data_IF_747860411260
#
_entry.id   IF_747860411260
#
_cell.length_a   1.000
_cell.length_b   1.000
_cell.length_c   1.000
_cell.angle_alpha   90.00
_cell.angle_beta   90.00
_cell.angle_gamma   90.00
#
_symmetry.space_group_name_H-M   'P 1'
#
loop_
_entity.id
_entity.type
_entity.pdbx_description
1 polymer ?
#
# COMPACT_ATOMS: atom_id res chain seq x y z
N UNK A 1 34.36 5.60 18.30
CA UNK A 1 33.04 5.72 17.60
C UNK A 1 32.12 5.05 17.78
N UNK A 2 31.13 4.66 18.80
CA UNK A 2 30.33 4.02 18.52
C UNK A 2 29.28 3.86 17.55
N UNK A 3 29.27 3.25 16.61
CA UNK A 3 28.07 2.91 15.12
C UNK A 3 26.62 2.98 15.84
N UNK A 4 25.78 3.88 15.73
CA UNK A 4 24.43 3.85 16.45
C UNK A 4 24.19 2.41 15.81
N UNK A 5 22.96 1.79 16.61
CA UNK A 5 22.20 1.09 15.18
C UNK A 5 21.32 1.77 14.74
N UNK A 6 20.98 1.69 13.32
CA UNK A 6 20.30 2.03 12.48
C UNK A 6 18.78 1.68 12.71
N UNK A 7 18.21 2.40 13.23
CA UNK A 7 16.45 2.04 13.63
C UNK A 7 15.90 1.29 12.57
N UNK A 8 15.79 0.27 12.48
CA UNK A 8 15.23 -0.82 11.23
C UNK A 8 13.52 0.41 11.09
N UNK A 9 13.51 0.93 10.52
CA UNK A 9 12.26 1.90 9.82
C UNK A 9 11.08 0.14 9.68
N UNK A 10 10.22 0.38 10.70
CA UNK A 10 9.53 -0.94 10.37
C UNK A 10 7.91 0.07 9.82
N UNK A 11 8.40 -0.86 8.48
CA UNK A 11 6.90 0.33 7.32
C UNK A 11 6.01 -0.59 7.45
N UNK A 12 5.45 0.20 8.74
CA UNK A 12 4.25 -0.16 9.60
C UNK A 12 3.09 0.71 9.11
N UNK A 13 2.15 0.25 8.37
CA UNK A 13 0.96 1.00 7.69
C UNK A 13 -0.58 0.70 8.73
N UNK A 14 -1.52 2.28 8.02
CA UNK A 14 -2.44 1.80 8.77
C UNK A 14 -3.50 2.11 7.53
N UNK A 15 -4.26 1.18 7.47
CA UNK A 15 -5.35 0.99 6.61
C UNK A 15 -6.85 1.30 6.96
N UNK A 16 -8.16 1.77 6.75
CA UNK A 16 -8.91 1.87 7.12
C UNK A 16 -10.41 1.92 6.06
N UNK A 17 -11.52 2.15 6.28
CA UNK A 17 -12.75 1.28 5.80
C UNK A 17 -12.75 0.37 5.00
N UNK A 18 -14.05 -0.03 4.17
CA UNK A 18 -14.64 -1.41 4.64
C UNK A 18 -13.60 -1.96 2.95
N UNK A 19 -13.58 -1.19 1.87
CA UNK A 19 -12.59 -1.66 0.29
C UNK A 19 -11.33 -1.89 1.03
N UNK A 20 -10.71 -0.97 1.38
CA UNK A 20 -9.07 -1.15 1.39
C UNK A 20 -8.68 -2.41 2.66
N UNK A 21 -9.36 -2.57 3.58
CA UNK A 21 -9.26 -3.33 5.01
C UNK A 21 -9.72 -4.71 4.44
N UNK A 22 -10.77 -4.55 3.35
CA UNK A 22 -11.02 -6.04 2.66
C UNK A 22 -9.99 -6.78 1.95
N UNK A 23 -9.33 -5.80 1.04
CA UNK A 23 -8.15 -6.18 -0.09
C UNK A 23 -7.19 -6.54 0.74
N UNK A 24 -6.42 -5.92 2.16
CA UNK A 24 -5.31 -5.79 2.84
C UNK A 24 -5.73 -7.88 3.65
N UNK A 25 -6.81 -7.59 4.29
CA UNK A 25 -7.22 -8.97 4.67
C UNK A 25 -7.65 -10.28 4.15
N UNK A 26 -7.51 -9.94 2.90
CA UNK A 26 -8.14 -11.07 1.76
C UNK A 26 -6.47 -11.43 1.41
N UNK A 27 -5.36 -10.52 1.34
CA UNK A 27 -4.36 -10.85 0.39
C UNK A 27 -3.17 -11.69 1.66
N UNK A 28 -3.23 -12.98 1.36
CA UNK A 28 -2.53 -13.81 2.26
C UNK A 28 -0.69 -13.45 2.44
N UNK A 29 -0.37 -12.52 1.70
CA UNK A 29 1.28 -12.69 1.74
C UNK A 29 1.43 -11.60 2.95
N UNK A 30 0.34 -10.54 3.66
CA UNK A 30 1.04 -9.20 4.25
C UNK A 30 1.04 -10.05 5.67
N UNK A 31 1.71 -9.47 6.57
CA UNK A 31 1.85 -9.03 8.09
C UNK A 31 1.00 -8.72 8.60
N UNK A 32 0.05 -9.36 8.98
CA UNK A 32 -1.21 -7.93 9.70
C UNK A 32 -0.47 -8.47 11.22
N UNK A 33 -0.57 -7.21 11.81
CA UNK A 33 -0.13 -6.70 12.96
C UNK A 33 -1.42 -6.49 14.04
N UNK A 34 -2.72 -5.91 13.47
CA UNK A 34 -3.59 -6.19 14.17
C UNK A 34 -4.88 -5.52 13.25
N UNK A 35 -6.08 -5.80 13.97
CA UNK A 35 -7.36 -5.40 13.49
C UNK A 35 -8.41 -4.64 14.79
N UNK A 36 -8.27 -3.60 14.39
CA UNK A 36 -9.01 -2.65 15.42
C UNK A 36 -10.92 -3.02 15.03
N UNK A 37 -11.76 -3.50 15.18
CA UNK A 37 -12.92 -3.41 15.37
C UNK A 37 -14.38 -2.21 16.00
N UNK A 38 -14.76 -1.38 15.82
CA UNK A 38 -15.70 -0.88 16.72
C UNK A 38 -17.54 -1.94 16.61
N UNK A 39 -17.45 -1.93 17.95
CA UNK A 39 -18.67 -2.88 18.24
C UNK A 39 -19.86 -2.31 17.79
N UNK A 40 -20.86 -2.72 17.35
CA UNK A 40 -22.31 -2.80 16.42
C UNK A 40 -21.55 -1.53 15.49
N UNK A 41 -20.52 -1.63 15.05
CA UNK A 41 -20.67 -0.65 13.77
C UNK A 41 -20.32 -1.87 12.46
N UNK A 42 -20.40 -0.45 11.57
CA UNK A 42 -20.81 -0.94 10.09
C UNK A 42 -19.74 -2.50 9.26
N UNK A 43 -18.73 -2.11 10.13
CA UNK A 43 -18.01 -3.11 9.31
C UNK A 43 -18.14 -4.51 10.31
N UNK A 44 -18.34 -4.44 11.17
CA UNK A 44 -18.91 -5.70 12.35
C UNK A 44 -19.86 -6.30 11.59
N UNK A 45 -20.82 -5.56 10.78
CA UNK A 45 -22.37 -6.19 10.94
C UNK A 45 -21.88 -7.16 8.99
N UNK A 46 -20.93 -6.69 8.40
CA UNK A 46 -20.64 -7.03 7.43
C UNK A 46 -20.02 -8.83 7.17
N UNK A 47 -21.23 -10.02 7.03
CA UNK A 47 -20.83 -11.45 7.23
C UNK A 47 -19.26 -11.48 6.60
N UNK A 48 -18.46 -10.92 5.43
CA UNK A 48 -17.46 -11.07 4.75
C UNK A 48 -16.37 -10.54 5.80
N UNK A 49 -16.41 -9.49 6.68
CA UNK A 49 -15.55 -9.04 7.51
C UNK A 49 -14.98 -10.16 8.53
N UNK A 50 -16.19 -10.95 9.15
CA UNK A 50 -16.45 -11.91 10.39
C UNK A 50 -15.84 -13.34 9.90
N UNK A 51 -16.00 -13.84 8.31
CA UNK A 51 -15.72 -14.52 8.26
C UNK A 51 -13.90 -14.16 8.02
N UNK A 52 -13.20 -13.09 7.35
CA UNK A 52 -12.12 -13.14 7.61
C UNK A 52 -11.34 -13.24 8.57
N UNK A 53 -11.78 -12.55 9.88
CA UNK A 53 -11.21 -12.15 11.04
C UNK A 53 -11.50 -13.72 11.52
N UNK A 54 -12.58 -14.64 11.16
CA UNK A 54 -12.87 -15.89 12.14
C UNK A 54 -11.71 -16.87 11.35
N UNK A 55 -11.21 -16.80 10.62
CA UNK A 55 -10.43 -17.74 9.50
C UNK A 55 -9.02 -17.34 9.44
N UNK A 56 -8.04 -16.42 10.12
CA UNK A 56 -6.69 -15.89 9.94
C UNK A 56 -6.44 -15.86 11.26
N UNK A 57 -5.50 -15.93 11.63
CA UNK A 57 -4.14 -16.16 12.95
C UNK A 57 -4.10 -14.70 13.05
N UNK A 58 -4.61 -13.42 13.15
CA UNK A 58 -3.98 -12.33 13.47
C UNK A 58 -4.70 -11.45 14.75
N UNK A 59 -4.35 -10.80 16.01
CA UNK A 59 -5.07 -10.05 16.98
C UNK A 59 -6.02 -9.40 16.20
N UNK A 60 -7.39 -9.38 16.96
CA UNK A 60 -8.34 -8.73 16.61
C UNK A 60 -9.04 -7.79 18.14
N UNK A 61 -9.10 -6.63 18.35
CA UNK A 61 -9.54 -6.09 19.67
C UNK A 61 -10.79 -5.17 19.17
N UNK A 62 -11.80 -5.69 20.12
CA UNK A 62 -13.35 -4.90 19.71
C UNK A 62 -13.38 -4.04 20.28
N UNK A 63 -13.73 -3.12 20.01
CA UNK A 63 -13.08 -1.66 20.52
C UNK A 63 -14.64 -1.01 21.03
N UNK A 64 -15.60 -0.63 22.29
CA UNK A 64 -16.36 -0.11 22.11
C UNK A 64 -16.61 1.23 21.37
N UNK A 65 -17.60 1.91 20.95
CA UNK A 65 -17.73 3.32 20.52
C UNK A 65 -17.05 4.65 20.86
N UNK A 66 -16.69 4.47 21.98
CA UNK A 66 -16.44 5.77 22.48
C UNK A 66 -14.58 5.17 22.43
N UNK A 67 -13.79 4.24 23.19
CA UNK A 67 -12.87 4.01 23.07
C UNK A 67 -12.60 4.06 21.36
N UNK A 68 -13.11 3.89 20.23
CA UNK A 68 -13.03 3.52 19.03
C UNK A 68 -13.14 4.72 18.32
N UNK A 69 -13.92 5.79 18.69
CA UNK A 69 -13.89 6.94 17.94
C UNK A 69 -12.97 8.34 18.62
N UNK A 70 -12.32 7.56 19.91
CA UNK A 70 -11.12 8.42 20.71
C UNK A 70 -9.76 8.13 19.80
N UNK A 71 -10.30 6.86 19.63
CA UNK A 71 -8.50 6.43 18.77
C UNK A 71 -8.20 6.53 17.82
N UNK A 72 -9.61 7.04 16.59
CA UNK A 72 -9.20 7.17 15.32
C UNK A 72 -10.28 8.60 14.80
N UNK A 73 -9.99 9.40 16.05
CA UNK A 73 -11.28 10.79 15.80
C UNK A 73 -10.59 11.72 14.20
N UNK A 74 -11.71 11.45 13.41
CA UNK A 74 -11.51 12.43 12.37
C UNK A 74 -11.81 11.56 10.66
N UNK A 75 -11.32 10.42 10.97
CA UNK A 75 -10.85 9.20 10.14
C UNK A 75 -12.22 8.74 9.69
N UNK A 76 -13.15 8.69 8.61
CA UNK A 76 -13.85 7.69 8.02
C UNK A 76 -13.79 6.19 7.61
N UNK A 77 -13.73 5.86 9.01
CA UNK A 77 -13.34 4.14 9.23
C UNK A 77 -14.21 3.70 9.17
N UNK A 78 -15.26 3.52 8.89
CA UNK A 78 -16.71 2.68 8.84
C UNK A 78 -16.47 1.40 9.68
N UNK A 79 -15.59 1.82 11.25
CA UNK A 79 -15.52 0.63 12.36
C UNK A 79 -14.63 -0.21 11.86
N UNK A 80 -13.31 -0.21 11.07
CA UNK A 80 -12.18 -0.85 10.67
C UNK A 80 -11.60 -0.47 10.75
N UNK A 81 -10.26 -0.69 11.11
CA UNK A 81 -8.65 -0.34 10.95
C UNK A 81 -7.99 -1.34 10.65
N UNK A 82 -7.71 -1.26 9.67
CA UNK A 82 -5.90 -2.62 10.16
C UNK A 82 -4.31 -2.67 10.05
N UNK A 83 -3.79 -2.39 10.67
CA UNK A 83 -2.35 -1.91 10.86
C UNK A 83 -1.77 -3.34 10.59
N UNK A 84 -0.89 -3.35 9.46
CA UNK A 84 -0.18 -4.38 8.75
C UNK A 84 1.50 -3.58 8.68
N UNK A 85 2.67 -4.42 8.43
CA UNK A 85 4.31 -4.63 7.97
C UNK A 85 3.95 -4.64 6.50
N UNK A 86 4.56 -4.20 5.94
CA UNK A 86 5.03 -4.39 4.65
C UNK A 86 6.08 -3.66 3.85
N UNK A 87 6.75 -4.23 3.04
CA UNK A 87 8.16 -3.56 2.52
C UNK A 87 7.58 -3.16 0.95
N UNK A 88 6.44 -2.12 0.98
CA UNK A 88 5.65 -1.85 -0.61
C UNK A 88 6.21 -1.56 -1.55
N UNK A 89 7.50 -0.74 -1.08
CA UNK A 89 8.42 -0.38 -2.25
C UNK A 89 10.10 -1.49 -2.46
N UNK A 90 9.61 -1.68 -3.53
CA UNK A 90 10.76 -2.96 -4.16
C UNK A 90 11.86 -2.94 -5.24
N UNK A 91 12.86 -3.13 -5.02
CA UNK A 91 13.68 -3.26 -6.27
C UNK A 91 13.15 -2.99 -7.70
N UNK A 92 14.14 -2.34 -8.54
CA UNK A 92 13.15 -2.43 -9.95
C UNK A 92 13.71 -3.62 -10.30
N UNK A 93 12.93 -5.25 -10.83
CA UNK A 93 13.84 -5.90 -11.85
C UNK A 93 14.39 -5.69 -12.84
N UNK A 94 15.64 -7.27 -13.15
CA UNK A 94 15.86 -7.22 -14.71
C UNK A 94 14.71 -7.52 -15.31
N UNK A 95 14.51 -6.53 -16.57
CA UNK A 95 13.42 -7.20 -17.48
C UNK A 95 13.75 -8.13 -18.41
N UNK A 96 13.36 -9.33 -18.94
CA UNK A 96 13.57 -10.42 -19.70
C UNK A 96 12.94 -9.97 -21.08
N UNK A 97 13.31 -9.61 -22.10
CA UNK A 97 12.79 -9.42 -23.06
C UNK A 97 11.55 -10.56 -23.85
N UNK A 98 11.66 -11.84 -22.85
CA UNK A 98 10.48 -12.77 -23.34
C UNK A 98 9.67 -12.46 -22.99
N UNK A 99 9.03 -11.21 -21.44
CA UNK A 99 7.68 -11.30 -21.47
C UNK A 99 6.66 -10.56 -22.16
N UNK A 100 6.21 -10.92 -22.68
CA UNK A 100 5.34 -10.35 -24.21
C UNK A 100 4.75 -9.12 -23.79
N UNK A 101 4.78 -8.67 -22.32
CA UNK A 101 3.71 -7.16 -22.21
C UNK A 101 3.93 -6.87 -20.73
N UNK A 102 5.03 -5.74 -20.92
CA UNK A 102 5.58 -4.92 -19.47
C UNK A 102 5.27 -3.92 -20.08
N UNK A 103 4.49 -3.24 -18.72
CA UNK A 103 3.94 -1.37 -18.77
C UNK A 103 3.96 -0.87 -17.79
N UNK A 104 4.94 -0.19 -17.74
CA UNK A 104 5.79 0.28 -16.61
C UNK A 104 5.34 2.08 -16.84
N UNK A 105 4.52 2.59 -15.55
CA UNK A 105 4.27 3.90 -15.35
C UNK A 105 5.23 4.76 -15.02
N UNK A 106 6.06 5.57 -15.32
CA UNK A 106 6.95 6.26 -14.73
C UNK A 106 6.02 7.53 -14.54
N UNK A 107 6.74 7.59 -12.86
CA UNK A 107 5.77 9.16 -12.56
C UNK A 107 6.94 10.05 -12.63
N UNK A 108 6.95 11.41 -12.67
CA UNK A 108 8.07 12.34 -12.54
C UNK A 108 7.64 13.45 -11.40
N UNK A 109 8.41 14.23 -10.78
CA UNK A 109 7.70 15.68 -9.89
C UNK A 109 6.36 15.40 -9.21
N UNK A 110 5.69 14.18 -8.76
CA UNK A 110 4.56 14.29 -8.58
C UNK A 110 4.52 14.85 -6.65
N UNK A 111 3.84 15.51 -6.25
CA UNK A 111 4.02 16.48 -4.85
C UNK A 111 2.94 16.00 -4.29
N UNK A 112 1.86 15.62 -4.75
CA UNK A 112 0.35 15.14 -4.15
C UNK A 112 0.33 14.17 -3.94
N UNK A 113 0.26 13.28 -2.52
CA UNK A 113 -0.14 12.44 -1.89
C UNK A 113 -1.73 11.58 -2.66
N UNK A 114 -2.26 12.50 -2.87
CA UNK A 114 -3.76 12.04 -3.46
C UNK A 114 -3.84 11.93 -4.73
N UNK A 115 -3.24 12.62 -5.51
CA UNK A 115 -2.74 12.29 -6.62
C UNK A 115 -1.67 10.85 -6.53
N UNK A 116 -1.06 10.46 -6.12
CA UNK A 116 -0.18 9.15 -6.23
C UNK A 116 -1.54 8.31 -6.10
N UNK A 117 -1.89 8.11 -4.97
CA UNK A 117 -3.16 7.43 -4.50
C UNK A 117 -4.17 6.82 -5.77
N UNK A 118 -4.42 7.99 -6.01
CA UNK A 118 -5.59 7.89 -7.24
C UNK A 118 -4.85 7.29 -8.69
N UNK A 119 -3.83 7.80 -8.87
CA UNK A 119 -2.65 6.79 -10.03
C UNK A 119 -2.56 5.79 -9.62
N UNK A 120 -1.56 5.34 -8.65
CA UNK A 120 -1.85 3.79 -7.99
C UNK A 120 -3.16 2.80 -8.56
N UNK A 121 -4.33 3.36 -8.01
CA UNK A 121 -5.80 3.06 -7.97
C UNK A 121 -5.95 2.68 -9.49
N UNK A 122 -5.49 3.43 -10.08
CA UNK A 122 -5.84 3.99 -11.83
C UNK A 122 -5.06 3.07 -12.90
N UNK A 123 -3.81 2.65 -12.51
CA UNK A 123 -2.82 2.25 -13.05
C UNK A 123 -2.89 0.52 -12.74
N UNK A 124 -3.65 -0.03 -11.48
CA UNK A 124 -3.77 -1.62 -10.90
C UNK A 124 -4.88 -1.50 -12.11
N UNK A 125 -6.13 -0.77 -12.34
CA UNK A 125 -6.77 -0.74 -12.96
C UNK A 125 -6.74 -1.05 -14.52
N UNK A 126 -5.75 -0.40 -14.73
CA UNK A 126 -5.46 -0.76 -16.00
C UNK A 126 -4.13 -1.83 -16.60
N UNK A 127 -3.76 -2.39 -15.20
CA UNK A 127 -3.33 -3.74 -15.73
C UNK A 127 -1.43 -3.10 -15.90
N UNK A 128 -1.17 -1.87 -15.33
CA UNK A 128 -0.08 -1.51 -15.27
C UNK A 128 0.83 -2.31 -14.35
N UNK A 129 2.00 -2.87 -15.16
CA UNK A 129 2.89 -4.26 -14.52
C UNK A 129 3.49 -3.61 -13.47
N UNK A 130 4.12 -1.92 -13.22
CA UNK A 130 4.70 -1.60 -12.54
C UNK A 130 4.96 -0.09 -12.29
N UNK A 131 4.98 0.71 -11.06
CA UNK A 131 4.85 2.44 -11.15
C UNK A 131 6.41 2.50 -10.55
N UNK A 132 7.05 3.32 -11.28
CA UNK A 132 8.30 3.74 -11.28
C UNK A 132 8.29 5.15 -10.75
N UNK A 133 8.86 5.27 -9.44
CA UNK A 133 8.94 6.83 -8.73
C UNK A 133 10.48 7.16 -8.19
N UNK A 134 10.91 8.16 -8.79
CA UNK A 134 12.47 8.54 -8.18
C UNK A 134 12.06 8.67 -6.20
N UNK A 135 13.36 8.43 -6.22
CA UNK A 135 13.36 8.47 -5.13
C UNK A 135 13.85 9.91 -4.17
N UNK A 136 14.02 10.70 -5.16
CA UNK A 136 13.91 12.43 -4.60
C UNK A 136 13.19 13.35 -5.01
N UNK A 137 12.32 14.37 -4.83
CA UNK A 137 11.14 14.83 -5.34
C UNK A 137 9.92 14.41 -5.94
N UNK A 138 9.98 13.62 -4.80
CA UNK A 138 8.52 12.39 -5.42
C UNK A 138 7.58 12.55 -3.92
N UNK A 139 6.58 12.36 -3.89
CA UNK A 139 5.79 11.96 -2.81
C UNK A 139 6.30 10.34 -2.58
N UNK A 140 6.69 10.93 -0.91
CA UNK A 140 6.52 9.51 -0.06
C UNK A 140 5.00 8.67 -0.40
N UNK A 141 5.56 7.30 0.03
CA UNK A 141 4.75 6.06 0.45
C UNK A 141 3.78 6.53 1.88
N UNK A 142 2.92 7.10 1.86
CA UNK A 142 2.30 7.06 3.35
C UNK A 142 1.01 6.48 3.99
N UNK A 143 0.57 6.47 4.77
CA UNK A 143 -0.63 6.22 5.10
C UNK A 143 -1.71 6.76 4.40
N UNK A 144 -2.07 8.51 3.49
CA UNK A 144 -2.73 8.81 3.07
C UNK A 144 -2.92 7.79 1.50
N UNK A 145 -1.43 8.29 1.30
CA UNK A 145 -1.61 7.36 0.07
C UNK A 145 -2.04 6.23 -0.02
N UNK A 146 -1.82 5.18 0.59
CA UNK A 146 -1.95 3.86 0.55
C UNK A 146 -3.96 3.66 0.93
N UNK A 147 -4.16 5.03 1.63
CA UNK A 147 -6.09 5.09 2.26
C UNK A 147 -6.49 5.29 0.55
N UNK A 148 -6.09 6.43 -0.26
CA UNK A 148 -6.52 6.62 -1.37
C UNK A 148 -6.37 5.50 -2.49
N UNK A 149 -5.33 4.83 -2.67
CA UNK A 149 -5.58 3.64 -3.33
C UNK A 149 -6.28 2.95 -3.18
N UNK A 150 -6.62 2.59 -1.62
CA UNK A 150 -7.89 1.43 -1.70
C UNK A 150 -7.37 0.03 -1.80
N UNK A 151 -6.22 -0.02 -1.33
CA UNK A 151 -5.70 -1.31 -2.02
C UNK A 151 -5.35 -1.60 -2.87
N UNK A 152 -5.40 -1.13 -4.00
CA UNK A 152 -4.37 -1.13 -5.20
C UNK A 152 -3.23 -1.43 -5.00
N UNK A 153 -2.16 -0.89 -4.05
CA UNK A 153 -0.87 -0.97 -3.90
C UNK A 153 -0.74 -2.16 -3.56
N UNK A 154 -1.70 -3.32 -3.30
CA UNK A 154 -1.67 -4.68 -3.19
C UNK A 154 -1.07 -5.65 -4.17
N UNK A 155 -1.30 -5.20 -5.39
CA UNK A 155 -1.38 -5.57 -6.84
C UNK A 155 -0.25 -5.14 -7.76
N UNK A 156 -0.38 -3.79 -7.27
CA UNK A 156 0.41 -2.73 -8.48
C UNK A 156 2.09 -2.84 -7.84
N UNK A 157 3.34 -3.29 -8.02
CA UNK A 157 4.54 -3.34 -7.57
C UNK A 157 4.76 -2.00 -7.89
N UNK A 158 5.78 -1.70 -7.10
CA UNK A 158 5.94 0.65 -6.98
C UNK A 158 7.70 0.04 -6.63
N UNK A 159 8.51 0.85 -7.48
CA UNK A 159 9.90 1.00 -7.85
C UNK A 159 10.29 2.19 -7.14
N UNK A 160 11.65 2.39 -6.92
CA UNK A 160 11.80 3.79 -6.86
C UNK A 160 13.66 3.32 -7.24
N UNK A 161 13.38 4.77 -7.60
CA UNK A 161 15.34 4.72 -8.64
C UNK A 161 15.64 6.24 -8.08
N UNK A 162 17.02 6.01 -8.38
CA UNK A 162 18.01 7.65 -7.63
C UNK A 162 17.93 8.35 -9.00
N UNK A 163 18.29 8.13 -10.02
CA UNK A 163 18.31 8.87 -10.96
C UNK A 163 17.14 8.55 -11.96
N UNK A 164 16.07 9.20 -12.59
CA UNK A 164 14.75 8.63 -13.45
C UNK A 164 15.89 8.88 -14.91
N UNK A 165 16.20 9.79 -15.38
CA UNK A 165 16.86 9.64 -16.57
C UNK A 165 17.53 8.38 -16.86
N UNK A 166 18.65 8.23 -16.07
CA UNK A 166 19.89 7.45 -16.13
C UNK A 166 18.55 5.99 -15.84
N UNK A 167 17.88 5.46 -15.06
CA UNK A 167 16.95 4.16 -15.32
C UNK A 167 15.88 4.28 -16.70
N UNK A 168 15.76 5.28 -17.55
CA UNK A 168 15.18 5.56 -18.45
C UNK A 168 15.74 4.74 -19.37
N UNK A 169 16.94 4.86 -19.78
CA UNK A 169 17.91 4.38 -20.36
C UNK A 169 18.30 3.06 -20.28
N UNK A 170 18.11 3.04 -18.98
CA UNK A 170 18.38 1.60 -18.69
C UNK A 170 17.20 0.88 -19.27
N UNK A 171 16.12 0.53 -18.92
CA UNK A 171 14.83 0.43 -19.03
C UNK A 171 14.84 0.15 -20.95
N UNK A 172 15.12 1.48 -21.76
CA UNK A 172 15.52 1.21 -22.90
C UNK A 172 16.42 0.58 -23.78
N UNK A 173 17.63 0.64 -23.23
CA UNK A 173 18.87 -0.90 -23.79
C UNK A 173 17.90 -2.37 -22.85
N UNK A 174 17.01 -2.40 -21.69
CA UNK A 174 16.42 -3.44 -21.91
C UNK A 174 15.34 -3.87 -22.86
N UNK A 175 14.88 -2.51 -23.72
CA UNK A 175 14.24 -3.12 -24.82
C UNK A 175 12.45 -2.38 -24.73
N UNK A 176 12.48 -1.49 -24.09
CA UNK A 176 11.09 -0.79 -23.62
C UNK A 176 11.22 0.29 -24.76
N UNK A 177 9.82 0.49 -24.93
CA UNK A 177 10.15 1.69 -25.68
C UNK A 177 9.25 3.31 -24.75
N UNK A 178 9.87 4.05 -24.57
CA UNK A 178 9.78 5.47 -23.94
C UNK A 178 10.06 6.68 -24.94
#
# INVERSE_FOLDING_TARGET
MRKQPKKKNQNIYQIFGLNGTLNILEYKKKKIIRVDIMQGGVAERKPVVNKLIKTKSFPVHRLTKDQFLKKYSGKRTQGIVVTFEENIIQNLPSFDKSSEYECLLVIDNLEDPQNLGQIIRTAECANITGLLLPEHQSVQLTDSVLQVSQGAFIHLPIYRCGNLHQQLRTLKKEGFWI
#
